data_IF_616845189720
#
_entry.id   IF_616845189720
#
_cell.length_a   1.000
_cell.length_b   1.000
_cell.length_c   1.000
_cell.angle_alpha   90.00
_cell.angle_beta   90.00
_cell.angle_gamma   90.00
#
_symmetry.space_group_name_H-M   'P 1'
#
loop_
_entity.id
_entity.type
_entity.pdbx_description
1 polymer ?
#
# COMPACT_ATOMS: atom_id res chain seq x y z
N UNK A 1 4.84 -13.30 -4.46
CA UNK A 1 3.35 -12.58 -4.88
C UNK A 1 3.57 -10.87 -5.36
N UNK A 2 4.41 -10.44 -4.50
CA UNK A 2 4.89 -8.92 -4.63
C UNK A 2 5.33 -8.57 -6.26
N UNK A 3 6.22 -9.27 -6.70
CA UNK A 3 7.35 -9.64 -8.08
C UNK A 3 6.51 -9.55 -8.75
N UNK A 4 5.68 -10.82 -8.53
CA UNK A 4 4.62 -11.25 -10.09
C UNK A 4 3.31 -9.52 -9.98
N UNK A 5 2.98 -9.29 -9.19
CA UNK A 5 2.18 -7.85 -8.90
C UNK A 5 2.88 -6.69 -9.39
N UNK A 6 3.52 -6.29 -9.17
CA UNK A 6 4.71 -5.63 -10.00
C UNK A 6 4.83 -5.93 -11.39
N UNK A 7 5.29 -6.54 -12.06
CA UNK A 7 5.56 -7.01 -12.86
C UNK A 7 3.86 -6.95 -13.78
N UNK A 8 3.12 -7.55 -13.52
CA UNK A 8 1.75 -7.19 -14.06
C UNK A 8 1.30 -5.36 -14.47
N UNK A 9 2.01 -4.77 -12.96
CA UNK A 9 1.43 -3.28 -13.35
C UNK A 9 2.43 -3.09 -13.73
N UNK A 10 3.89 -2.64 -14.17
CA UNK A 10 4.20 -2.74 -15.39
C UNK A 10 4.47 -3.31 -16.73
N UNK A 11 3.33 -4.01 -16.77
CA UNK A 11 3.00 -4.67 -18.41
C UNK A 11 4.20 -5.81 -18.74
N UNK A 12 4.64 -5.92 -17.76
CA UNK A 12 5.82 -6.93 -18.24
C UNK A 12 5.27 -8.55 -19.02
N UNK A 13 5.91 -9.34 -20.05
CA UNK A 13 5.93 -10.36 -20.34
C UNK A 13 6.15 -11.39 -19.79
N UNK A 14 5.47 -12.72 -19.89
CA UNK A 14 5.64 -13.83 -19.29
C UNK A 14 6.04 -13.73 -17.75
N UNK A 15 4.91 -13.31 -17.39
CA UNK A 15 4.78 -12.99 -15.55
C UNK A 15 5.72 -14.13 -14.89
N UNK A 16 5.14 -15.48 -15.38
CA UNK A 16 5.82 -16.53 -14.44
C UNK A 16 7.35 -16.84 -14.43
N UNK A 17 8.01 -15.98 -14.89
CA UNK A 17 9.26 -15.87 -14.37
C UNK A 17 9.58 -15.21 -13.05
N UNK A 18 8.38 -14.63 -12.94
CA UNK A 18 8.94 -13.73 -11.75
C UNK A 18 8.41 -14.21 -10.36
N UNK A 19 7.64 -15.53 -10.52
CA UNK A 19 7.01 -15.94 -9.14
C UNK A 19 6.99 -17.45 -9.74
N UNK A 20 7.69 -18.00 -8.69
CA UNK A 20 7.86 -19.59 -8.72
C UNK A 20 6.78 -20.65 -8.07
N UNK A 21 6.49 -19.93 -7.01
CA UNK A 21 5.93 -20.50 -6.24
C UNK A 21 4.30 -20.71 -6.50
N UNK A 22 3.68 -21.71 -6.83
CA UNK A 22 1.92 -21.58 -7.47
C UNK A 22 0.90 -20.97 -6.47
N UNK A 23 1.02 -21.07 -5.57
CA UNK A 23 -0.14 -20.62 -4.65
C UNK A 23 0.40 -19.42 -4.07
N UNK A 24 1.28 -18.38 -4.46
CA UNK A 24 1.82 -17.54 -4.39
C UNK A 24 1.53 -16.64 -5.64
N UNK A 25 1.35 -17.58 -6.78
CA UNK A 25 0.86 -16.71 -8.38
C UNK A 25 -0.64 -16.81 -8.34
N UNK A 26 -1.45 -17.81 -7.80
CA UNK A 26 -2.69 -17.91 -7.42
C UNK A 26 -3.60 -16.79 -6.40
N UNK A 27 -2.82 -16.08 -5.33
CA UNK A 27 -2.71 -15.59 -5.23
C UNK A 27 -2.64 -13.80 -5.72
N UNK A 28 -1.96 -13.76 -6.08
CA UNK A 28 -1.38 -12.40 -7.18
C UNK A 28 -2.69 -12.36 -8.20
N UNK A 29 -2.59 -13.38 -8.73
CA UNK A 29 -3.78 -13.51 -9.88
C UNK A 29 -5.48 -13.17 -9.34
N UNK A 30 -5.86 -13.64 -7.94
CA UNK A 30 -6.87 -12.99 -7.47
C UNK A 30 -6.99 -11.32 -6.99
N UNK A 31 -5.66 -10.87 -6.23
CA UNK A 31 -5.07 -9.71 -6.03
C UNK A 31 -6.01 -8.71 -7.54
N UNK A 32 -5.13 -9.38 -9.04
CA UNK A 32 -5.31 -8.70 -10.09
C UNK A 32 -6.63 -9.25 -10.29
N UNK A 33 -7.31 -10.21 -10.49
CA UNK A 33 -8.68 -10.19 -10.77
C UNK A 33 -10.01 -9.27 -10.09
N UNK A 34 -9.26 -9.04 -8.75
CA UNK A 34 -10.76 -8.68 -7.50
C UNK A 34 -9.83 -6.82 -7.33
N UNK A 35 -9.11 -7.15 -7.52
CA UNK A 35 -8.40 -5.41 -6.95
C UNK A 35 -7.92 -4.28 -7.88
N UNK A 36 -7.31 -5.23 -9.00
CA UNK A 36 -6.81 -4.18 -10.21
C UNK A 36 -7.59 -4.19 -11.25
N UNK A 37 -7.90 -4.91 -11.75
CA UNK A 37 -8.85 -4.70 -13.00
C UNK A 37 -9.47 -3.85 -12.89
N UNK A 38 -10.02 -3.18 -14.11
CA UNK A 38 -10.85 -2.13 -13.84
C UNK A 38 -10.94 -1.11 -12.92
N UNK A 39 -10.05 -1.04 -12.27
CA UNK A 39 -9.94 -0.26 -10.34
C UNK A 39 -8.38 0.41 -10.75
N UNK A 40 -7.13 -0.02 -10.94
CA UNK A 40 -6.24 0.80 -11.23
C UNK A 40 -6.43 1.33 -12.84
N UNK A 41 -6.27 2.97 -12.80
CA UNK A 41 -6.54 3.59 -13.92
C UNK A 41 -5.31 3.76 -14.56
N UNK A 42 -4.68 4.61 -13.75
CA UNK A 42 -2.99 5.03 -13.88
C UNK A 42 -1.70 4.45 -12.83
N UNK A 43 -0.88 4.49 -13.13
CA UNK A 43 0.12 4.34 -12.44
C UNK A 43 1.35 4.98 -12.51
N UNK A 44 1.43 5.60 -11.29
CA UNK A 44 2.12 6.70 -10.87
C UNK A 44 3.96 5.92 -10.57
N UNK A 45 3.97 4.96 -10.37
CA UNK A 45 5.21 4.11 -10.17
C UNK A 45 4.66 2.69 -8.85
N UNK A 46 5.80 1.73 -9.03
CA UNK A 46 6.18 0.91 -8.28
C UNK A 46 6.72 0.67 -7.42
N UNK A 47 7.20 0.13 -6.00
CA UNK A 47 8.11 0.05 -5.18
C UNK A 47 8.56 1.55 -5.38
N UNK A 48 7.70 2.47 -4.99
CA UNK A 48 8.25 4.15 -4.41
C UNK A 48 8.87 4.38 -3.47
N UNK A 49 9.51 4.45 -3.65
CA UNK A 49 11.13 4.78 -1.95
C UNK A 49 10.22 6.30 -2.11
N UNK A 50 9.99 6.57 -0.29
CA UNK A 50 9.70 8.30 -0.23
C UNK A 50 10.19 8.55 1.18
N UNK A 51 10.57 10.09 0.78
CA UNK A 51 11.35 10.27 2.54
C UNK A 51 10.88 11.65 2.30
N UNK A 52 9.90 11.14 3.65
CA UNK A 52 9.38 12.76 4.11
C UNK A 52 10.88 13.51 5.30
N UNK A 53 10.67 14.35 4.52
CA UNK A 53 12.54 15.42 4.91
C UNK A 53 12.56 15.77 6.49
N UNK A 54 13.84 14.53 6.73
CA UNK A 54 14.26 14.55 8.02
C UNK A 54 13.48 13.89 9.27
N UNK A 55 12.36 13.35 9.22
CA UNK A 55 11.93 12.52 9.76
C UNK A 55 11.58 10.82 9.61
N UNK A 56 11.05 10.25 8.12
CA UNK A 56 11.27 9.12 8.06
C UNK A 56 11.31 8.32 6.79
N UNK A 57 11.40 7.64 6.23
CA UNK A 57 10.99 6.98 4.80
C UNK A 57 10.79 5.66 4.65
N UNK A 58 9.86 5.41 3.58
CA UNK A 58 9.97 4.23 3.12
C UNK A 58 9.23 3.60 1.42
N UNK A 59 8.92 2.48 1.76
CA UNK A 59 8.39 2.02 0.01
C UNK A 59 7.20 1.44 0.26
N UNK A 60 6.26 2.36 -0.98
CA UNK A 60 5.26 1.89 -1.37
C UNK A 60 4.80 1.01 -2.31
N UNK A 61 4.35 0.11 -2.31
CA UNK A 61 4.22 -0.87 -3.06
C UNK A 61 3.63 -0.34 -4.80
N UNK A 62 2.46 0.65 -4.39
CA UNK A 62 2.29 0.78 -5.75
C UNK A 62 1.52 2.41 -5.35
N UNK A 63 1.39 3.42 -6.33
CA UNK A 63 0.87 4.63 -6.35
C UNK A 63 0.57 4.73 -7.67
N UNK A 64 -0.70 5.28 -7.87
CA UNK A 64 -1.55 5.62 -8.92
C UNK A 64 -3.19 6.56 -8.80
N UNK A 65 -3.66 5.94 -9.66
CA UNK A 65 -5.19 6.34 -9.77
C UNK A 65 -6.14 5.10 -9.54
N UNK A 66 -6.69 5.31 -8.80
CA UNK A 66 -7.57 3.90 -8.12
C UNK A 66 -8.78 4.14 -7.94
N UNK A 67 -9.89 3.88 -8.63
CA UNK A 67 -11.46 4.14 -8.54
C UNK A 67 -11.54 5.61 -8.52
N UNK A 68 -10.86 6.29 -9.54
CA UNK A 68 -10.65 8.06 -9.91
C UNK A 68 -10.23 8.64 -8.73
N UNK A 69 -9.44 8.51 -7.92
CA UNK A 69 -8.18 8.84 -6.95
C UNK A 69 -6.82 8.77 -7.08
N UNK A 70 -6.09 9.46 -6.56
CA UNK A 70 -4.62 8.96 -6.18
C UNK A 70 -5.26 8.38 -4.94
N UNK A 71 -4.11 7.54 -5.22
CA UNK A 71 -3.73 6.22 -3.92
C UNK A 71 -2.75 5.40 -3.91
N UNK A 72 -2.85 5.36 -2.44
CA UNK A 72 -1.71 4.57 -2.07
C UNK A 72 -2.49 2.80 -2.29
N UNK A 73 -1.10 2.43 -2.46
CA UNK A 73 -1.82 0.72 -2.68
C UNK A 73 -0.50 0.10 -2.20
N UNK A 74 -0.92 -1.02 -1.38
CA UNK A 74 0.05 -1.67 -0.92
C UNK A 74 -0.88 -2.86 -0.85
N UNK A 75 -0.14 -3.83 -1.06
CA UNK A 75 -0.19 -5.91 -1.15
C UNK A 75 0.44 -6.82 -0.08
N UNK A 76 -0.86 -7.12 0.48
CA UNK A 76 -0.50 -8.32 1.53
C UNK A 76 -0.89 -9.42 1.60
N UNK A 77 -0.24 -10.45 2.17
CA UNK A 77 -0.63 -11.44 2.15
C UNK A 77 -0.92 -12.42 3.21
N UNK A 78 -1.57 -13.36 3.61
CA UNK A 78 -1.74 -13.81 5.07
C UNK A 78 -2.23 -15.34 4.85
N UNK A 79 -2.15 -15.76 5.98
CA UNK A 79 -2.60 -16.56 6.19
C UNK A 79 -4.14 -17.23 6.85
N UNK A 80 -4.42 -16.17 7.39
CA UNK A 80 -6.10 -16.17 7.32
C UNK A 80 -6.58 -14.44 7.07
N UNK A 81 -8.29 -14.69 6.70
CA UNK A 81 -8.82 -13.54 6.82
C UNK A 81 -8.39 -12.13 7.79
N UNK A 82 -8.75 -11.33 7.54
CA UNK A 82 -8.05 -10.07 8.53
C UNK A 82 -9.41 -9.41 9.04
N UNK A 83 -9.49 -9.05 10.03
CA UNK A 83 -10.63 -8.43 10.57
C UNK A 83 -9.97 -6.62 10.76
N UNK A 84 -10.96 -5.81 10.32
CA UNK A 84 -10.35 -4.53 10.23
C UNK A 84 -9.50 -3.75 11.64
N UNK A 85 -10.73 -4.33 12.30
CA UNK A 85 -9.65 -3.96 13.99
C UNK A 85 -8.28 -4.24 14.14
N UNK A 86 -7.99 -5.59 13.56
CA UNK A 86 -6.40 -5.22 13.67
C UNK A 86 -5.38 -5.28 12.50
N UNK A 87 -5.49 -4.05 11.87
CA UNK A 87 -4.94 -3.85 10.50
C UNK A 87 -4.78 -2.20 10.83
N UNK A 88 -4.98 -1.77 12.10
CA UNK A 88 -4.47 -0.08 12.05
C UNK A 88 -3.26 0.21 12.02
N UNK A 89 -2.19 -0.65 12.14
CA UNK A 89 -0.57 -0.81 11.85
C UNK A 89 -0.03 -0.73 10.05
N UNK A 90 -1.57 -1.11 9.42
CA UNK A 90 -0.89 -1.29 7.97
C UNK A 90 -2.02 0.07 7.70
N UNK A 91 -3.02 0.71 8.50
CA UNK A 91 -3.39 1.81 7.60
C UNK A 91 -2.15 3.29 8.08
N UNK A 92 -1.69 2.95 9.57
CA UNK A 92 -0.66 3.85 9.30
C UNK A 92 0.40 3.74 8.66
N UNK A 93 0.62 2.99 8.23
CA UNK A 93 1.90 2.47 7.56
C UNK A 93 1.91 3.08 6.03
N UNK A 94 0.37 3.20 5.46
CA UNK A 94 -0.02 4.11 4.09
C UNK A 94 -0.53 5.25 4.18
N UNK A 95 -0.98 5.33 5.30
CA UNK A 95 -0.88 7.04 6.17
C UNK A 95 0.20 7.73 5.90
N UNK A 96 1.45 7.04 6.30
CA UNK A 96 2.71 7.28 6.51
C UNK A 96 3.06 8.14 5.03
N UNK A 97 2.94 6.83 3.92
CA UNK A 97 3.36 6.92 2.54
C UNK A 97 2.72 7.90 2.11
N UNK A 98 1.22 8.15 1.94
CA UNK A 98 0.48 9.14 1.55
C UNK A 98 1.02 10.53 2.05
N UNK A 99 1.06 10.71 3.20
CA UNK A 99 2.29 11.88 3.53
C UNK A 99 3.30 12.03 2.88
N UNK A 100 4.07 11.67 2.68
CA UNK A 100 5.71 11.52 2.05
C UNK A 100 5.68 11.42 0.81
N UNK A 101 4.45 11.39 0.04
CA UNK A 101 3.97 11.24 -1.44
C UNK A 101 3.84 12.58 -1.37
N UNK A 102 2.92 13.16 -1.03
CA UNK A 102 2.29 14.49 -0.97
C UNK A 102 3.40 15.78 -0.77
N UNK A 103 4.55 15.54 -0.29
CA UNK A 103 5.41 16.01 0.33
C UNK A 103 6.47 16.89 -1.07
N UNK A 104 7.06 14.95 -1.50
CA UNK A 104 8.11 14.90 -1.97
C UNK A 104 7.76 15.75 -3.89
N UNK A 105 6.47 14.57 -3.58
CA UNK A 105 5.68 15.07 -5.56
C UNK A 105 4.80 15.90 -5.72
N UNK A 106 4.35 16.78 -4.84
CA UNK A 106 3.54 17.60 -5.12
C UNK A 106 2.31 16.62 -4.60
N UNK A 107 1.82 15.73 -4.96
CA UNK A 107 0.73 15.14 -5.40
C UNK A 107 -0.24 15.38 -4.58
N UNK A 108 -1.83 14.79 -4.67
CA UNK A 108 -2.74 14.37 -3.27
C UNK A 108 -3.50 13.66 -3.56
N UNK A 109 -2.88 12.52 -2.62
CA UNK A 109 -2.97 11.11 -2.35
C UNK A 109 -3.86 11.37 -1.00
N UNK A 110 -5.26 10.89 -1.84
CA UNK A 110 -6.51 11.07 -1.18
C UNK A 110 -7.31 9.97 -0.45
N UNK A 111 -6.52 8.56 -1.24
CA UNK A 111 -7.03 7.26 -0.31
C UNK A 111 -5.94 6.06 -0.31
N UNK A 112 -5.93 5.86 0.64
CA UNK A 112 -4.84 4.24 0.63
C UNK A 112 -6.37 2.84 0.77
N UNK A 113 -5.57 2.06 0.23
CA UNK A 113 -6.12 0.46 -0.39
C UNK A 113 -5.04 -0.58 0.01
N UNK A 114 -5.70 -1.35 0.99
CA UNK A 114 -4.90 -2.36 1.34
C UNK A 114 -5.63 -3.79 0.49
N UNK A 115 -4.71 -4.40 -0.17
CA UNK A 115 -6.04 -5.05 -0.95
C UNK A 115 -5.01 -6.57 -0.60
N UNK A 116 -5.53 -7.89 0.21
CA UNK A 116 -5.28 -8.51 0.80
C UNK A 116 -5.60 -9.88 0.38
N UNK A 117 -4.72 -11.12 -0.28
CA UNK A 117 -4.89 -12.62 -0.28
C UNK A 117 -4.63 -13.82 0.95
N UNK A 118 -5.73 -14.58 1.08
CA UNK A 118 -4.83 -15.59 2.15
C UNK A 118 -4.43 -16.64 1.20
N UNK A 119 -4.05 -17.39 1.84
CA UNK A 119 -3.37 -18.53 1.44
C UNK A 119 -4.56 -19.42 0.66
N UNK A 120 -5.74 -19.44 1.22
CA UNK A 120 -6.91 -20.25 1.06
C UNK A 120 -7.68 -19.40 -0.30
N UNK A 121 -6.95 -18.74 -0.96
CA UNK A 121 -7.27 -17.54 -2.13
C UNK A 121 -8.69 -16.47 -1.90
N UNK A 122 -8.70 -16.23 -0.44
CA UNK A 122 -9.67 -15.30 -0.09
C UNK A 122 -8.97 -13.81 -0.67
N UNK A 123 -9.67 -13.33 -1.20
CA UNK A 123 -9.66 -11.82 -1.48
C UNK A 123 -10.43 -10.65 -0.69
N UNK A 124 -9.09 -9.52 0.15
CA UNK A 124 -9.90 -9.12 0.87
C UNK A 124 -9.18 -7.35 0.30
N UNK A 125 -10.18 -6.39 0.66
CA UNK A 125 -10.36 -4.90 0.21
C UNK A 125 -10.20 -4.18 1.80
N UNK A 126 -9.22 -3.50 2.36
CA UNK A 126 -9.48 -2.54 2.75
C UNK A 126 -8.98 -0.91 2.56
N UNK A 127 -9.84 0.07 2.82
CA UNK A 127 -10.10 1.28 2.27
C UNK A 127 -9.98 2.07 3.12
N UNK A 128 -8.87 3.26 2.88
CA UNK A 128 -9.50 4.70 4.13
C UNK A 128 -9.24 5.47 3.13
N UNK A 129 -10.36 7.28 3.10
CA UNK A 129 -10.01 8.04 2.51
C UNK A 129 -10.84 9.31 3.20
N UNK A 130 -10.27 10.36 2.70
CA UNK A 130 -10.92 11.81 3.35
C UNK A 130 -10.57 11.70 4.64
N UNK A 131 -11.47 11.99 5.56
CA UNK A 131 -11.30 12.49 7.00
C UNK A 131 -11.13 11.31 7.86
N UNK A 132 -11.12 9.73 7.38
CA UNK A 132 -10.51 8.92 7.84
C UNK A 132 -8.93 8.64 7.74
N UNK A 133 -8.43 8.68 6.28
CA UNK A 133 -6.83 8.99 5.99
C UNK A 133 -6.36 9.93 6.47
N UNK A 134 -7.10 11.14 7.24
CA UNK A 134 -6.46 12.72 7.80
C UNK A 134 -6.13 12.23 9.44
N UNK A 135 -6.90 11.49 10.06
CA UNK A 135 -6.95 10.60 11.01
C UNK A 135 -5.81 10.16 11.26
N UNK A 136 -5.73 8.60 10.41
CA UNK A 136 -4.62 8.11 10.57
C UNK A 136 -3.05 8.63 10.10
N UNK A 137 -3.17 9.92 9.51
CA UNK A 137 -2.13 10.62 8.91
C UNK A 137 -1.61 11.27 10.48
N UNK A 138 -3.05 12.19 11.48
CA UNK A 138 -2.42 12.71 12.22
C UNK A 138 -2.27 11.78 13.45
N UNK A 139 -2.25 10.51 13.69
CA UNK A 139 -1.55 9.40 14.54
C UNK A 139 -0.41 9.01 14.13
N UNK A 140 -0.25 8.76 13.17
CA UNK A 140 0.90 8.71 12.61
C UNK A 140 1.89 9.84 13.19
N UNK A 141 1.70 11.13 12.82
CA UNK A 141 2.41 12.27 12.90
C UNK A 141 3.03 12.40 14.09
N UNK A 142 1.70 12.19 15.52
CA UNK A 142 2.14 12.14 16.44
C UNK A 142 2.65 10.93 17.45
N UNK A 143 2.84 9.89 16.88
CA UNK A 143 3.51 9.00 16.78
C UNK A 143 5.18 8.69 17.17
N UNK A 144 5.36 9.44 15.72
CA UNK A 144 6.85 10.22 14.95
C UNK A 144 7.10 11.12 16.21
N UNK A 145 6.12 12.06 16.51
CA UNK A 145 6.93 13.43 17.16
C UNK A 145 6.92 12.56 18.66
N UNK A 146 6.70 12.30 19.49
CA UNK A 146 6.50 11.20 20.66
C UNK A 146 7.83 9.94 20.35
N UNK A 147 8.47 9.28 19.12
CA UNK A 147 9.61 8.46 18.73
C UNK A 147 10.92 9.85 18.86
N UNK A 148 10.78 10.98 18.23
CA UNK A 148 11.60 12.03 18.05
C UNK A 148 12.10 12.20 19.31
N UNK A 149 10.75 12.48 20.26
CA UNK A 149 11.21 13.75 21.66
C UNK A 149 12.22 12.51 22.76
N UNK A 150 11.92 11.12 22.54
CA UNK A 150 12.08 9.83 23.31
C UNK A 150 13.95 9.71 22.90
N UNK A 151 14.17 10.02 21.48
CA UNK A 151 15.13 9.97 21.16
C UNK A 151 16.09 11.11 21.22
N UNK A 152 15.83 12.33 21.23
CA UNK A 152 16.59 13.78 21.80
C UNK A 152 16.48 13.73 23.25
N UNK A 153 16.14 12.80 24.54
CA UNK A 153 16.38 12.75 25.87
C UNK A 153 17.77 12.13 26.26
N UNK A 154 17.89 11.28 24.94
CA UNK A 154 19.10 10.32 25.04
C UNK A 154 20.38 11.40 24.53
#
# INVERSE_FOLDING_TARGET
MHNYLESYILGRENLSFFEDNEQYKRMAKEIIDKGLTNRLEEVYGVECTMVYPMKYAGTADCVGVYEGKETIIDFKQSNKPKKVEYIDSWFLQTAAYSLAHNVVHNSNITACVILVCTVDNLFQEFKIQGPELVTYQNLFLGRLKKFNELTNLE
#
